data_IF_296721699929
#
_entry.id   IF_296721699929
#
_cell.length_a   1.000
_cell.length_b   1.000
_cell.length_c   1.000
_cell.angle_alpha   90.00
_cell.angle_beta   90.00
_cell.angle_gamma   90.00
#
_symmetry.space_group_name_H-M   'P 1'
#
loop_
_entity.id
_entity.type
_entity.pdbx_description
1 polymer ?
#
# COMPACT_ATOMS: atom_id res chain seq x y z
N UNK A 1 13.62 -16.36 -14.84
CA UNK A 1 13.10 -15.60 -13.38
C UNK A 1 11.60 -15.61 -13.93
N UNK A 2 11.02 -16.20 -13.32
CA UNK A 2 9.45 -15.85 -13.94
C UNK A 2 9.19 -14.93 -12.68
N UNK A 3 8.39 -14.07 -12.94
CA UNK A 3 7.59 -13.02 -11.99
C UNK A 3 6.14 -13.44 -11.42
N UNK A 4 6.29 -13.54 -9.66
CA UNK A 4 5.29 -13.89 -9.31
C UNK A 4 4.21 -13.15 -9.52
N UNK A 5 2.98 -13.24 -9.03
CA UNK A 5 1.91 -12.29 -9.04
C UNK A 5 2.30 -10.78 -8.33
N UNK A 6 2.55 -11.05 -7.18
CA UNK A 6 2.80 -10.23 -6.12
C UNK A 6 4.18 -9.25 -6.76
N UNK A 7 4.79 -9.44 -7.49
CA UNK A 7 5.76 -8.68 -7.85
C UNK A 7 5.02 -7.46 -9.51
N UNK A 8 3.67 -8.67 -10.17
CA UNK A 8 3.31 -7.38 -10.74
C UNK A 8 2.02 -6.60 -10.08
N UNK A 9 1.53 -7.18 -8.90
CA UNK A 9 0.83 -6.06 -7.75
C UNK A 9 1.06 -4.52 -7.79
N UNK A 10 2.47 -4.10 -7.46
CA UNK A 10 3.06 -2.68 -7.45
C UNK A 10 2.80 -2.24 -8.57
N UNK A 11 2.89 -2.90 -9.78
CA UNK A 11 3.15 -2.20 -11.25
C UNK A 11 0.92 -1.97 -11.65
N UNK A 12 0.72 -2.59 -11.06
CA UNK A 12 -1.22 -2.12 -10.94
C UNK A 12 -1.16 -1.05 -10.45
N UNK A 13 -0.81 -1.09 -9.09
CA UNK A 13 -1.09 0.19 -8.58
C UNK A 13 -0.32 1.40 -8.95
N UNK A 14 0.78 1.22 -9.69
CA UNK A 14 1.38 2.91 -10.02
C UNK A 14 0.74 3.10 -11.51
N UNK A 15 0.03 1.89 -11.94
CA UNK A 15 -0.37 2.28 -13.13
C UNK A 15 -1.90 2.69 -13.01
N UNK A 16 -2.58 2.77 -11.69
CA UNK A 16 -3.70 3.30 -11.16
C UNK A 16 -3.31 5.12 -10.92
N UNK A 17 -2.39 5.03 -9.96
CA UNK A 17 -1.65 6.54 -9.72
C UNK A 17 -1.54 7.09 -11.14
N UNK A 18 -0.78 6.45 -12.27
CA UNK A 18 -0.26 7.34 -13.20
C UNK A 18 -1.84 7.95 -13.69
N UNK A 19 -2.77 6.81 -14.19
CA UNK A 19 -3.58 6.72 -14.86
C UNK A 19 -4.01 8.26 -14.03
N UNK A 20 -4.77 8.22 -13.04
CA UNK A 20 -5.17 9.52 -12.31
C UNK A 20 -4.85 10.48 -11.97
N UNK A 21 -3.07 10.21 -12.11
CA UNK A 21 -2.42 11.80 -11.92
C UNK A 21 -2.63 12.37 -13.68
N UNK A 22 -2.00 11.61 -14.22
CA UNK A 22 -2.88 12.10 -15.47
C UNK A 22 -4.07 12.78 -15.99
N UNK A 23 -5.36 12.33 -15.82
CA UNK A 23 -6.39 12.42 -15.70
C UNK A 23 -6.73 13.92 -14.80
N UNK A 24 -6.39 14.16 -13.74
CA UNK A 24 -6.41 15.20 -13.11
C UNK A 24 -5.26 16.31 -13.55
N UNK A 25 -4.54 16.36 -14.48
CA UNK A 25 -3.61 16.89 -15.24
C UNK A 25 -4.45 17.68 -16.53
N UNK A 26 -4.99 16.23 -17.09
CA UNK A 26 -5.86 17.21 -18.00
C UNK A 26 -6.98 17.84 -18.03
N UNK A 27 -7.54 17.56 -16.67
CA UNK A 27 -8.44 18.23 -16.30
C UNK A 27 -8.06 19.97 -15.42
N UNK A 28 -7.20 19.79 -14.95
CA UNK A 28 -6.20 20.87 -14.53
C UNK A 28 -5.85 22.11 -16.27
N UNK A 29 -5.75 21.75 -17.17
CA UNK A 29 -5.68 21.85 -18.70
C UNK A 29 -6.90 22.61 -18.72
N UNK A 30 -7.73 22.29 -18.46
CA UNK A 30 -9.43 22.48 -19.25
C UNK A 30 -9.95 23.75 -18.51
N UNK A 31 -9.32 23.50 -16.79
CA UNK A 31 -9.93 24.59 -15.66
C UNK A 31 -10.07 26.37 -16.01
N UNK A 32 -8.53 26.63 -17.21
CA UNK A 32 -8.32 28.37 -17.26
C UNK A 32 -9.49 29.05 -18.31
N UNK A 33 -10.16 27.46 -18.78
CA UNK A 33 -11.49 27.82 -20.16
C UNK A 33 -12.59 27.85 -19.16
N UNK A 34 -12.68 27.19 -18.10
CA UNK A 34 -14.24 26.44 -17.21
C UNK A 34 -14.36 27.88 -16.19
N UNK A 35 -13.26 28.30 -16.14
CA UNK A 35 -13.15 29.04 -14.62
C UNK A 35 -14.36 29.97 -15.00
N UNK A 36 -14.49 30.96 -15.94
CA UNK A 36 -15.65 32.10 -16.54
C UNK A 36 -16.59 31.28 -16.92
N UNK A 37 -17.02 29.79 -16.68
CA UNK A 37 -18.29 29.67 -16.79
C UNK A 37 -18.73 29.20 -15.60
N UNK A 38 -18.30 28.76 -15.05
CA UNK A 38 -18.64 28.45 -13.38
C UNK A 38 -18.56 29.24 -12.17
N UNK A 39 -17.52 29.99 -12.26
CA UNK A 39 -16.92 30.84 -10.98
C UNK A 39 -17.56 31.98 -11.59
N UNK A 40 -16.72 32.81 -12.79
CA UNK A 40 -16.54 34.18 -12.66
C UNK A 40 -17.66 34.64 -13.98
N UNK A 41 -18.83 34.88 -13.36
CA UNK A 41 -19.91 35.48 -14.35
C UNK A 41 -19.80 37.09 -15.11
N UNK A 42 -18.62 37.54 -14.62
CA UNK A 42 -18.16 39.16 -15.25
C UNK A 42 -17.52 39.39 -16.35
N UNK A 43 -16.90 37.96 -16.74
CA UNK A 43 -16.07 37.52 -18.20
C UNK A 43 -17.01 37.63 -19.17
N UNK A 44 -17.39 39.00 -19.74
CA UNK A 44 -18.82 38.72 -21.02
C UNK A 44 -18.52 37.46 -22.13
N UNK A 45 -17.37 37.35 -22.10
CA UNK A 45 -16.48 36.31 -23.45
C UNK A 45 -16.27 35.09 -23.04
N UNK A 46 -16.35 35.02 -21.50
CA UNK A 46 -15.86 32.92 -21.08
C UNK A 46 -16.48 32.34 -21.48
N UNK A 47 -18.30 31.81 -22.03
CA UNK A 47 -18.82 30.76 -22.77
C UNK A 47 -17.99 30.90 -23.85
N UNK A 48 -17.71 32.21 -25.00
CA UNK A 48 -17.15 32.13 -26.05
C UNK A 48 -15.72 31.18 -26.13
N UNK A 49 -15.11 31.21 -25.15
CA UNK A 49 -13.61 31.10 -24.81
C UNK A 49 -13.71 29.33 -24.87
N UNK A 50 -14.28 29.10 -23.71
CA UNK A 50 -14.77 27.81 -23.04
C UNK A 50 -15.44 27.30 -24.30
N UNK A 51 -16.41 27.55 -25.15
CA UNK A 51 -16.87 26.65 -26.72
C UNK A 51 -15.62 26.51 -27.78
N UNK A 52 -15.04 27.91 -27.83
CA UNK A 52 -13.86 27.52 -28.93
C UNK A 52 -12.95 26.60 -28.34
N UNK A 53 -12.46 26.31 -27.02
CA UNK A 53 -11.78 25.25 -26.49
C UNK A 53 -11.89 24.18 -26.91
N UNK A 54 -13.14 23.75 -26.09
CA UNK A 54 -14.01 22.56 -26.78
C UNK A 54 -14.37 22.13 -28.31
N UNK A 55 -14.23 23.57 -29.04
CA UNK A 55 -14.45 22.88 -30.37
C UNK A 55 -13.46 22.64 -31.16
N UNK A 56 -12.22 23.08 -30.59
CA UNK A 56 -10.70 22.47 -30.88
C UNK A 56 -10.10 21.43 -30.56
N UNK A 57 -10.65 21.33 -29.16
CA UNK A 57 -10.54 19.73 -28.70
C UNK A 57 -11.35 18.78 -29.48
N UNK A 58 -12.46 18.99 -30.11
CA UNK A 58 -13.16 17.84 -31.13
C UNK A 58 -12.90 18.14 -32.71
N UNK A 59 -12.65 18.81 -32.23
CA UNK A 59 -11.36 19.00 -34.04
C UNK A 59 -10.33 18.26 -34.07
N UNK A 60 -9.75 18.04 -32.90
CA UNK A 60 -8.37 17.89 -32.99
C UNK A 60 -8.36 16.32 -33.56
N UNK A 61 -6.97 16.02 -34.41
CA UNK A 61 -6.70 14.80 -35.13
C UNK A 61 -6.93 13.31 -33.88
N UNK A 62 -7.51 12.35 -33.95
CA UNK A 62 -8.35 11.11 -33.29
C UNK A 62 -6.91 10.75 -32.58
N UNK A 63 -5.42 11.28 -32.89
CA UNK A 63 -4.39 10.67 -32.02
C UNK A 63 -4.06 11.13 -30.57
N UNK A 64 -4.57 12.56 -30.82
CA UNK A 64 -4.97 13.27 -29.58
C UNK A 64 -6.07 12.53 -28.51
N UNK A 65 -6.86 11.88 -28.69
CA UNK A 65 -7.74 11.82 -27.53
C UNK A 65 -7.20 9.62 -27.70
N UNK A 66 -6.78 9.58 -28.83
CA UNK A 66 -6.09 8.04 -28.32
C UNK A 66 -5.15 8.07 -27.14
N UNK A 67 -4.16 9.18 -26.80
CA UNK A 67 -4.00 9.53 -25.56
C UNK A 67 -4.35 9.29 -24.39
N UNK A 68 -5.51 9.45 -24.47
CA UNK A 68 -6.08 9.74 -23.02
C UNK A 68 -7.24 8.69 -22.96
N UNK A 69 -7.70 7.88 -24.13
CA UNK A 69 -8.32 6.43 -23.81
C UNK A 69 -7.23 5.81 -23.42
N UNK A 70 -5.83 5.81 -24.38
CA UNK A 70 -4.93 4.77 -23.56
C UNK A 70 -4.32 4.58 -22.29
N UNK A 71 -4.12 5.61 -21.66
CA UNK A 71 -3.83 6.12 -19.85
C UNK A 71 -5.24 5.39 -19.42
N UNK A 72 -6.26 6.15 -19.34
CA UNK A 72 -7.94 5.40 -19.28
C UNK A 72 -7.73 3.48 -19.38
N UNK A 73 -7.23 3.12 -20.15
CA UNK A 73 -7.20 1.20 -20.35
C UNK A 73 -5.90 1.12 -19.34
N UNK A 74 -4.99 1.93 -19.28
CA UNK A 74 -3.71 1.56 -18.45
C UNK A 74 -4.50 1.57 -16.92
N UNK A 75 -5.05 2.28 -16.58
CA UNK A 75 -5.50 2.77 -15.38
C UNK A 75 -6.38 1.57 -14.94
N UNK A 76 -7.17 1.24 -16.01
CA UNK A 76 -8.51 -0.18 -15.66
C UNK A 76 -7.13 -1.47 -15.75
N UNK A 77 -6.25 -1.44 -16.20
CA UNK A 77 -5.86 -2.60 -16.46
C UNK A 77 -4.89 -2.66 -14.98
N UNK A 78 -4.56 -1.57 -14.33
CA UNK A 78 -4.04 -1.57 -13.29
C UNK A 78 -4.84 -2.13 -12.15
N UNK A 79 -6.47 -1.44 -12.33
CA UNK A 79 -7.03 -1.95 -11.19
C UNK A 79 -7.84 -3.57 -11.71
N UNK A 80 -7.43 -4.12 -12.88
CA UNK A 80 -8.14 -5.34 -13.18
C UNK A 80 -6.44 -6.48 -12.41
N UNK A 81 -5.41 -6.03 -12.82
CA UNK A 81 -4.47 -6.33 -12.04
C UNK A 81 -4.62 -6.69 -10.45
N UNK A 82 -4.86 -5.87 -9.95
CA UNK A 82 -5.05 -5.92 -7.87
C UNK A 82 -6.42 -6.59 -8.03
N UNK A 83 -7.32 -7.24 -8.87
CA UNK A 83 -8.74 -7.56 -8.85
C UNK A 83 -8.71 -8.85 -9.20
N UNK A 84 -6.96 -9.62 -9.40
CA UNK A 84 -7.47 -10.62 -9.87
C UNK A 84 -6.76 -11.45 -8.80
N UNK A 85 -6.52 -11.41 -7.91
CA UNK A 85 -6.36 -12.33 -6.39
C UNK A 85 -6.12 -11.13 -5.30
N UNK A 86 -7.39 -10.73 -4.73
CA UNK A 86 -7.44 -9.65 -3.48
C UNK A 86 -7.34 -10.00 -2.83
N UNK A 87 -6.96 -9.26 -1.68
CA UNK A 87 -6.50 -9.64 -0.40
C UNK A 87 -7.96 -9.34 0.27
N UNK A 88 -8.58 -10.08 1.04
CA UNK A 88 -9.47 -10.10 2.11
C UNK A 88 -9.57 -8.85 2.81
N UNK A 89 -8.64 -8.21 3.30
CA UNK A 89 -8.72 -7.11 3.97
C UNK A 89 -8.36 -5.70 3.11
N UNK A 90 -7.89 -5.73 1.91
CA UNK A 90 -7.63 -5.24 1.25
C UNK A 90 -9.06 -4.38 -0.13
N UNK A 91 -9.89 -5.74 -0.24
CA UNK A 91 -10.28 -6.27 -1.42
C UNK A 91 -11.70 -4.57 -2.03
N UNK A 92 -12.22 -4.16 -0.42
CA UNK A 92 -12.92 -3.04 -0.32
C UNK A 92 -12.67 -1.74 -1.16
N UNK A 93 -11.15 -1.10 -0.64
CA UNK A 93 -10.34 -0.44 -0.99
C UNK A 93 -10.46 -0.15 -2.38
N UNK A 94 -9.60 -1.67 -3.09
CA UNK A 94 -9.74 -1.83 -4.39
C UNK A 94 -11.35 -1.63 -5.38
N UNK A 95 -11.90 -2.20 -4.76
CA UNK A 95 -13.41 -2.34 -5.48
C UNK A 95 -14.03 -1.18 -5.55
N UNK A 96 -14.03 0.01 -4.61
CA UNK A 96 -14.12 1.51 -3.97
C UNK A 96 -13.70 2.04 -5.25
N UNK A 97 -12.14 2.16 -5.36
CA UNK A 97 -11.27 2.51 -6.36
C UNK A 97 -11.53 2.30 -7.68
N UNK A 98 -11.63 0.83 -8.10
CA UNK A 98 -12.27 0.81 -9.64
C UNK A 98 -13.46 1.64 -9.77
N UNK A 99 -14.44 1.33 -8.64
CA UNK A 99 -15.93 2.21 -8.80
C UNK A 99 -15.89 3.47 -9.16
N UNK A 100 -14.65 3.96 -8.34
CA UNK A 100 -14.86 5.64 -8.52
C UNK A 100 -14.14 5.77 -10.07
N UNK A 101 -12.90 5.26 -10.43
CA UNK A 101 -12.47 5.02 -11.40
C UNK A 101 -13.33 5.54 -12.77
N UNK A 102 -14.19 4.35 -12.54
CA UNK A 102 -15.38 3.85 -13.75
C UNK A 102 -16.15 5.26 -13.71
N UNK A 103 -16.62 5.55 -12.23
CA UNK A 103 -17.33 7.07 -12.24
C UNK A 103 -16.86 8.07 -13.17
N UNK A 104 -15.64 7.94 -13.17
CA UNK A 104 -14.69 8.78 -14.09
C UNK A 104 -15.00 9.06 -15.29
N UNK A 105 -14.73 7.47 -15.38
CA UNK A 105 -14.99 7.42 -17.47
C UNK A 105 -16.57 7.40 -17.64
N UNK A 106 -17.21 7.11 -17.25
CA UNK A 106 -19.18 7.18 -17.38
C UNK A 106 -18.92 8.73 -17.51
N UNK A 107 -18.53 9.77 -16.11
CA UNK A 107 -18.85 11.04 -16.74
C UNK A 107 -18.17 11.75 -17.88
N UNK A 108 -17.04 11.36 -17.97
CA UNK A 108 -16.48 11.78 -18.79
C UNK A 108 -17.15 10.85 -21.21
N UNK A 109 -17.35 9.99 -20.83
CA UNK A 109 -18.04 9.24 -21.92
C UNK A 109 -19.15 10.16 -22.32
N UNK A 110 -19.95 10.33 -21.18
CA UNK A 110 -21.40 10.77 -21.32
C UNK A 110 -21.85 11.86 -21.43
N UNK A 111 -20.86 13.03 -20.27
CA UNK A 111 -21.50 14.70 -20.16
C UNK A 111 -20.19 15.00 -21.41
N UNK A 112 -18.60 15.05 -21.38
CA UNK A 112 -17.94 15.92 -21.62
C UNK A 112 -18.19 15.00 -23.52
N UNK A 113 -17.84 13.98 -23.70
CA UNK A 113 -18.23 13.69 -25.01
C UNK A 113 -18.64 13.75 -25.74
N UNK A 114 -20.17 13.53 -25.44
CA UNK A 114 -21.37 13.78 -25.71
C UNK A 114 -21.46 15.46 -26.05
N UNK A 115 -21.22 15.85 -24.83
CA UNK A 115 -21.10 17.88 -25.15
C UNK A 115 -20.15 18.40 -25.88
N UNK A 116 -18.96 17.77 -26.21
CA UNK A 116 -18.76 18.76 -27.36
C UNK A 116 -18.65 18.32 -28.40
N UNK A 117 -19.77 17.19 -28.99
CA UNK A 117 -20.24 17.14 -30.17
C UNK A 117 -21.47 17.71 -30.11
N UNK A 118 -22.70 18.24 -29.05
CA UNK A 118 -22.88 19.89 -29.32
C UNK A 118 -22.47 20.78 -29.04
N UNK A 119 -20.82 20.99 -29.00
CA UNK A 119 -20.24 22.62 -29.43
C UNK A 119 -19.96 22.43 -30.79
N UNK A 120 -19.35 20.97 -31.40
CA UNK A 120 -19.48 21.06 -32.45
C UNK A 120 -20.91 21.43 -33.82
N UNK A 121 -21.95 20.64 -33.24
CA UNK A 121 -23.06 20.25 -33.95
C UNK A 121 -23.78 22.14 -33.75
N UNK A 122 -23.46 22.28 -32.57
CA UNK A 122 -24.23 23.72 -32.23
C UNK A 122 -25.81 23.07 -31.72
N UNK A 123 -26.04 21.85 -31.42
CA UNK A 123 -26.84 21.36 -30.48
C UNK A 123 -26.80 20.98 -29.68
N UNK A 124 -27.65 21.58 -28.66
CA UNK A 124 -27.86 21.70 -26.86
C UNK A 124 -29.01 20.89 -26.84
N UNK A 125 -29.87 20.54 -27.67
CA UNK A 125 -31.51 20.27 -27.03
C UNK A 125 -32.31 21.35 -26.57
N UNK A 126 -32.85 20.46 -25.36
CA UNK A 126 -33.53 21.69 -24.14
C UNK A 126 -33.27 22.72 -23.68
N UNK A 127 -31.63 22.60 -23.53
CA UNK A 127 -31.59 23.87 -23.08
C UNK A 127 -30.17 24.80 -23.91
N UNK A 128 -30.03 26.09 -23.61
CA UNK A 128 -29.37 27.02 -24.22
C UNK A 128 -27.66 26.72 -24.49
N UNK A 129 -26.42 26.65 -25.09
CA UNK A 129 -25.15 26.46 -25.18
C UNK A 129 -24.10 26.74 -23.46
N UNK A 130 -25.15 28.18 -23.20
CA UNK A 130 -24.37 28.54 -21.74
C UNK A 130 -24.38 27.31 -20.95
N UNK A 131 -26.09 26.98 -20.73
CA UNK A 131 -26.06 25.75 -19.78
C UNK A 131 -25.37 24.67 -19.98
N UNK A 132 -25.30 23.97 -21.04
CA UNK A 132 -24.72 22.65 -21.52
C UNK A 132 -23.23 22.98 -21.41
N UNK A 133 -22.34 24.01 -21.62
CA UNK A 133 -21.13 24.45 -20.74
C UNK A 133 -20.92 24.31 -19.55
N UNK A 134 -22.10 24.99 -19.22
CA UNK A 134 -21.74 24.77 -17.55
C UNK A 134 -21.76 23.31 -16.79
N UNK A 135 -22.69 22.79 -17.59
CA UNK A 135 -23.04 20.94 -17.04
C UNK A 135 -21.45 20.31 -17.50
N UNK A 136 -21.00 20.64 -18.53
CA UNK A 136 -19.75 20.44 -18.68
C UNK A 136 -18.53 20.69 -17.91
N UNK A 137 -18.52 21.63 -17.63
CA UNK A 137 -17.41 22.69 -16.90
C UNK A 137 -18.01 21.93 -15.37
N UNK A 138 -18.97 21.93 -15.08
CA UNK A 138 -19.43 21.32 -13.61
C UNK A 138 -19.02 19.69 -13.53
N UNK A 139 -19.24 18.68 -14.47
CA UNK A 139 -18.71 17.60 -14.87
C UNK A 139 -17.33 17.35 -14.45
N UNK A 140 -16.47 18.21 -14.78
CA UNK A 140 -14.83 18.28 -14.81
C UNK A 140 -14.74 18.13 -13.40
N UNK A 141 -15.70 18.69 -12.59
CA UNK A 141 -15.50 19.35 -11.56
C UNK A 141 -15.78 18.08 -10.46
N UNK A 142 -16.74 17.16 -10.65
CA UNK A 142 -17.22 16.38 -10.30
C UNK A 142 -16.15 14.75 -10.81
N UNK A 143 -15.71 14.63 -11.81
CA UNK A 143 -14.40 13.89 -12.27
C UNK A 143 -13.30 13.84 -10.95
N UNK A 144 -12.55 15.73 -10.87
CA UNK A 144 -11.81 16.15 -10.04
C UNK A 144 -12.06 14.89 -8.54
N UNK A 145 -13.52 15.43 -8.34
CA UNK A 145 -13.97 14.37 -6.88
C UNK A 145 -13.83 12.79 -6.70
N UNK A 146 -13.68 12.55 -7.64
CA UNK A 146 -13.57 11.06 -7.64
C UNK A 146 -12.50 10.83 -8.04
N UNK A 147 -11.98 11.44 -8.81
CA UNK A 147 -10.59 11.01 -9.13
C UNK A 147 -9.35 10.93 -8.01
N UNK A 148 -9.51 12.04 -7.13
CA UNK A 148 -9.06 12.18 -5.81
C UNK A 148 -9.17 11.25 -4.96
N UNK A 149 -10.60 10.86 -5.14
CA UNK A 149 -11.16 9.66 -4.42
C UNK A 149 -10.45 8.10 -4.21
N UNK A 150 -9.71 8.47 -5.90
CA UNK A 150 -8.70 6.98 -6.20
C UNK A 150 -7.68 7.33 -5.92
N UNK A 151 -7.23 8.37 -5.56
CA UNK A 151 -5.73 9.03 -4.90
C UNK A 151 -5.84 8.24 -3.74
N UNK A 152 -6.99 8.89 -3.43
CA UNK A 152 -7.19 8.76 -1.39
C UNK A 152 -7.19 7.03 -0.98
N UNK A 153 -7.86 6.19 -1.56
CA UNK A 153 -8.32 4.97 -1.04
C UNK A 153 -6.79 4.32 -1.72
N UNK A 154 -6.02 4.36 -3.09
CA UNK A 154 -4.72 4.09 -3.26
C UNK A 154 -3.18 4.35 -2.21
N UNK A 155 -3.72 5.57 -2.05
CA UNK A 155 -2.28 6.24 -0.65
C UNK A 155 -3.08 5.65 1.27
N UNK A 156 -4.06 5.19 0.96
CA UNK A 156 -4.97 4.81 2.27
C UNK A 156 -4.59 3.26 2.42
N UNK A 157 -4.89 2.52 1.39
CA UNK A 157 -4.08 1.10 1.43
C UNK A 157 -2.85 1.20 1.53
N UNK A 158 -1.72 2.04 0.86
CA UNK A 158 -0.17 1.72 1.09
C UNK A 158 -0.29 1.82 2.47
N UNK A 159 -0.94 3.28 2.87
CA UNK A 159 -0.50 3.23 4.43
C UNK A 159 -0.89 2.00 5.46
N UNK A 160 -1.72 1.86 5.23
CA UNK A 160 -2.54 0.11 5.57
C UNK A 160 -1.72 -0.98 5.55
N UNK A 161 -1.16 -1.25 4.35
CA UNK A 161 0.18 -2.23 4.09
C UNK A 161 1.22 -1.80 4.49
N UNK A 162 1.77 -0.93 4.62
CA UNK A 162 2.84 -0.53 4.91
C UNK A 162 3.29 -0.31 6.97
N UNK A 163 1.99 -0.12 7.40
CA UNK A 163 1.46 -0.10 8.88
C UNK A 163 1.42 -1.58 9.14
N UNK A 164 0.77 -2.79 8.49
CA UNK A 164 0.61 -3.94 8.79
C UNK A 164 1.92 -4.60 8.85
N UNK A 165 3.13 -4.12 7.60
CA UNK A 165 3.98 -4.94 7.29
C UNK A 165 4.87 -4.13 8.80
N UNK A 166 5.14 -2.90 9.26
CA UNK A 166 5.96 -2.25 10.23
C UNK A 166 5.73 -3.62 11.57
N UNK A 167 4.19 -3.29 11.88
CA UNK A 167 3.82 -4.07 12.96
C UNK A 167 4.32 -5.25 12.87
N UNK A 168 4.33 -6.59 11.64
CA UNK A 168 4.42 -7.66 11.68
C UNK A 168 5.91 -7.91 11.73
N UNK A 169 7.05 -6.93 11.42
CA UNK A 169 8.35 -6.75 11.50
C UNK A 169 8.96 -6.51 13.05
N UNK A 170 7.88 -5.93 13.84
CA UNK A 170 8.61 -5.50 15.35
C UNK A 170 7.90 -7.16 16.28
N UNK A 171 6.79 -8.01 15.57
CA UNK A 171 6.57 -8.95 16.30
C UNK A 171 7.34 -10.17 16.10
N UNK A 172 8.05 -10.41 15.08
CA UNK A 172 9.27 -11.26 14.71
C UNK A 172 10.48 -11.34 15.48
N UNK A 173 10.77 -9.71 15.54
CA UNK A 173 11.86 -9.04 16.42
C UNK A 173 11.48 -9.56 17.72
N UNK A 174 10.76 -9.77 18.34
CA UNK A 174 10.06 -9.91 19.77
C UNK A 174 10.06 -11.25 20.09
N UNK A 175 10.15 -12.18 18.87
CA UNK A 175 9.62 -13.57 18.88
C UNK A 175 10.92 -14.35 19.08
N UNK A 176 11.81 -13.34 18.47
CA UNK A 176 13.29 -13.86 17.72
C UNK A 176 14.11 -13.27 19.33
N UNK A 177 14.16 -12.27 19.98
CA UNK A 177 14.91 -12.02 21.30
C UNK A 177 14.32 -13.09 22.43
N UNK A 178 13.33 -12.91 22.71
CA UNK A 178 12.70 -14.30 23.38
C UNK A 178 13.38 -15.28 23.12
N UNK A 179 12.98 -15.82 22.13
CA UNK A 179 13.88 -17.30 21.90
C UNK A 179 15.22 -17.45 22.12
N UNK A 180 15.70 -16.27 21.83
CA UNK A 180 17.57 -16.26 22.00
C UNK A 180 17.57 -16.41 23.38
N UNK A 181 16.45 -15.53 24.72
CA UNK A 181 16.60 -15.09 25.87
C UNK A 181 16.23 -16.42 25.92
N UNK A 182 15.32 -17.26 25.87
CA UNK A 182 15.49 -18.54 26.30
C UNK A 182 16.19 -19.73 26.06
N UNK A 183 16.60 -19.61 24.49
CA UNK A 183 18.14 -20.23 24.55
C UNK A 183 19.13 -20.30 25.64
N UNK A 184 19.72 -18.58 25.61
CA UNK A 184 20.54 -18.26 26.70
C UNK A 184 20.22 -18.83 28.54
N UNK A 185 19.10 -18.94 28.67
CA UNK A 185 18.40 -19.26 29.92
C UNK A 185 18.57 -21.06 30.14
N UNK A 186 18.17 -21.64 29.09
CA UNK A 186 18.93 -23.25 28.74
C UNK A 186 20.19 -23.13 28.91
N UNK A 187 20.85 -22.52 28.41
CA UNK A 187 22.43 -23.02 28.21
C UNK A 187 22.75 -22.56 29.70
N UNK A 188 22.27 -21.65 30.38
CA UNK A 188 22.61 -20.96 31.50
C UNK A 188 22.37 -22.46 32.87
N UNK A 189 21.15 -22.77 32.21
CA UNK A 189 20.73 -23.92 33.31
C UNK A 189 21.27 -25.41 33.41
N UNK A 190 21.81 -25.50 31.95
CA UNK A 190 22.68 -26.65 31.55
C UNK A 190 23.81 -26.67 32.35
N UNK A 191 25.02 -25.16 32.43
CA UNK A 191 25.95 -25.20 32.13
C UNK A 191 26.11 -25.29 34.08
N UNK A 192 24.79 -24.44 34.75
CA UNK A 192 24.70 -24.92 36.27
C UNK A 192 24.25 -25.97 37.02
N UNK A 193 23.72 -26.85 36.03
CA UNK A 193 23.97 -28.27 36.80
C UNK A 193 24.82 -28.96 36.35
N UNK A 194 25.59 -28.51 35.25
CA UNK A 194 26.89 -29.63 34.91
C UNK A 194 27.93 -29.02 36.20
N UNK A 195 27.74 -28.03 36.46
CA UNK A 195 28.47 -27.29 37.31
C UNK A 195 28.40 -28.13 39.10
N UNK A 196 26.93 -27.69 39.42
CA UNK A 196 26.49 -28.95 40.65
C UNK A 196 26.99 -30.26 40.81
N UNK A 197 26.60 -30.80 39.33
CA UNK A 197 27.20 -32.37 39.29
C UNK A 197 28.88 -32.48 39.35
N UNK A 198 29.65 -31.42 38.92
CA UNK A 198 31.03 -31.52 39.27
C UNK A 198 31.27 -31.13 40.55
N UNK A 199 30.72 -30.39 41.25
CA UNK A 199 31.17 -30.17 42.91
C UNK A 199 30.12 -30.66 43.74
N UNK A 200 29.69 -31.78 43.60
CA UNK A 200 28.89 -32.84 44.06
C UNK A 200 30.27 -33.88 43.61
N UNK A 201 30.52 -34.34 42.65
CA UNK A 201 31.34 -36.00 42.70
C UNK A 201 33.00 -35.11 43.41
N UNK A 202 33.35 -33.68 43.38
CA UNK A 202 34.27 -33.58 43.96
C UNK A 202 34.13 -33.72 45.83
N UNK A 203 32.88 -33.31 45.94
CA UNK A 203 32.71 -33.91 47.37
C UNK A 203 32.83 -34.96 47.41
N UNK A 204 32.10 -35.66 46.57
CA UNK A 204 31.83 -37.16 46.98
C UNK A 204 33.27 -37.57 46.97
N UNK A 205 34.04 -37.79 46.14
CA UNK A 205 35.53 -38.02 46.42
C UNK A 205 36.02 -37.68 47.42
N UNK A 206 36.02 -36.16 48.09
CA UNK A 206 36.44 -35.55 49.19
C UNK A 206 36.42 -36.29 50.19
N UNK A 207 34.85 -37.31 50.57
CA UNK A 207 34.47 -37.48 51.77
C UNK A 207 35.29 -39.38 52.03
N UNK A 208 35.04 -39.91 50.20
CA UNK A 208 35.67 -41.21 50.38
C UNK A 208 37.02 -40.97 50.61
N UNK A 209 38.08 -40.31 50.50
CA UNK A 209 39.41 -39.89 51.37
C UNK A 209 39.56 -39.41 52.34
N UNK A 210 38.26 -39.10 53.59
CA UNK A 210 38.06 -39.01 54.54
C UNK A 210 37.73 -40.14 55.37
N UNK A 211 37.15 -41.05 54.70
CA UNK A 211 36.61 -42.43 55.53
C UNK A 211 37.77 -42.99 54.99
N UNK A 212 39.31 -43.32 54.16
CA UNK A 212 39.99 -44.03 54.03
C UNK A 212 41.62 -43.78 55.43
N UNK A 213 41.27 -42.16 55.61
CA UNK A 213 42.33 -41.82 56.36
C UNK A 213 41.55 -42.16 58.30
N UNK A 214 40.37 -42.48 58.38
CA UNK A 214 40.10 -43.16 60.35
C UNK A 214 40.80 -44.76 60.24
N UNK A 215 41.01 -45.36 59.30
CA UNK A 215 41.50 -46.90 59.36
C UNK A 215 43.30 -46.67 59.39
N UNK A 216 43.45 -45.75 59.13
CA UNK A 216 45.03 -45.97 59.01
C UNK A 216 45.67 -45.56 60.27
N UNK A 217 45.36 -45.03 61.24
CA UNK A 217 45.46 -44.49 62.74
C UNK A 217 45.38 -45.59 63.63
N UNK A 218 44.41 -46.70 64.04
CA UNK A 218 44.18 -47.69 64.03
C UNK A 218 45.98 -48.88 64.40
N UNK A 219 46.58 -48.76 63.15
CA UNK A 219 47.53 -50.29 62.81
C UNK A 219 48.46 -49.39 63.08
N UNK A 220 49.05 -48.70 63.53
CA UNK A 220 50.48 -48.17 63.73
C UNK A 220 50.70 -48.27 65.34
N UNK A 221 49.42 -47.83 66.67
CA UNK A 221 50.28 -47.60 67.81
C UNK A 221 50.33 -49.45 68.73
N UNK A 222 49.86 -50.33 67.84
CA UNK A 222 49.80 -51.95 68.06
C UNK A 222 50.98 -52.58 67.88
N UNK A 223 52.21 -52.18 67.07
CA UNK A 223 53.31 -52.53 67.06
C UNK A 223 54.49 -52.69 67.72
N UNK A 224 54.74 -51.53 68.74
CA UNK A 224 55.34 -50.51 69.23
C UNK A 224 55.61 -51.74 71.24
N UNK A 225 55.28 -52.75 70.70
CA UNK A 225 55.47 -54.02 72.14
C UNK A 225 55.91 -54.64 71.91
N UNK A 226 57.16 -54.88 71.17
CA UNK A 226 57.64 -55.78 71.02
C UNK A 226 59.20 -56.11 70.68
N UNK A 227 59.91 -55.24 71.33
CA UNK A 227 61.26 -55.57 70.96
C UNK A 227 62.49 -54.55 71.51
#
# INVERSE_FOLDING_TARGET
MMMGYKDIVPIGTSLIIGATTFGLGVIYSNWPYDLDTLWRHDVPSGFDVSLAHYQQWGNSPMYVHYTLHVVAALGLIGHFIKLYKPEEDAKYFEYGSLGLFMIAIIIYLTNLRTGVNSCLAGVWGDVDYKTGLNVMAASQVMIIFVLVGVLVLQGGLYYAQWYDEKLKEEFYRQEAEEAALAAQNQAKQEHDVVVEQEVEEIVEKADQTSASGAKGKKKQTAKKRKS
#
